data_IF_460092953146
#
_entry.id   IF_460092953146
#
_cell.length_a   1.000
_cell.length_b   1.000
_cell.length_c   1.000
_cell.angle_alpha   90.00
_cell.angle_beta   90.00
_cell.angle_gamma   90.00
#
_symmetry.space_group_name_H-M   'P 1'
#
loop_
_entity.id
_entity.type
_entity.pdbx_description
1 polymer ?
#
# COMPACT_ATOMS: atom_id res chain seq x y z
N UNK A 1 2.64 -9.49 37.02
CA UNK A 1 2.19 -10.53 35.94
C UNK A 1 3.45 -9.76 35.27
N UNK A 2 4.78 -10.80 34.75
CA UNK A 2 5.25 -10.30 33.91
C UNK A 2 4.60 -10.45 32.54
N UNK A 3 4.01 -9.89 31.20
CA UNK A 3 3.68 -10.04 30.79
C UNK A 3 4.20 -11.10 29.33
N UNK A 4 3.89 -11.89 28.55
CA UNK A 4 4.77 -12.30 27.79
C UNK A 4 4.99 -11.35 26.57
N UNK A 5 5.78 -11.40 25.76
CA UNK A 5 5.91 -10.09 24.65
C UNK A 5 5.48 -11.29 23.32
N UNK A 6 4.14 -9.84 22.77
CA UNK A 6 3.59 -10.84 21.40
C UNK A 6 4.56 -10.36 20.16
N UNK A 7 5.26 -11.47 19.89
CA UNK A 7 5.81 -11.70 18.33
C UNK A 7 5.28 -12.10 17.50
N UNK A 8 4.95 -10.88 16.39
CA UNK A 8 4.59 -11.82 15.05
C UNK A 8 5.52 -11.87 14.14
N UNK A 9 4.80 -13.09 13.12
CA UNK A 9 5.77 -13.44 11.95
C UNK A 9 6.68 -11.97 11.53
N UNK A 10 7.51 -11.79 11.03
CA UNK A 10 8.34 -10.47 9.98
C UNK A 10 8.13 -9.11 10.72
N UNK A 11 7.88 -9.38 12.30
CA UNK A 11 8.22 -8.51 12.96
C UNK A 11 8.96 -8.29 14.03
N UNK A 12 10.19 -7.64 13.90
CA UNK A 12 11.55 -7.51 14.66
C UNK A 12 11.86 -6.68 16.57
N UNK A 13 10.24 -6.75 16.32
CA UNK A 13 10.15 -6.27 17.66
C UNK A 13 8.42 -6.96 18.62
N UNK A 14 8.42 -6.80 19.95
CA UNK A 14 7.06 -7.00 20.21
C UNK A 14 6.37 -6.32 19.91
N UNK A 15 4.70 -6.21 19.96
CA UNK A 15 4.22 -5.30 19.75
C UNK A 15 4.11 -4.22 20.73
N UNK A 16 3.78 -4.43 22.29
CA UNK A 16 3.71 -3.69 23.05
C UNK A 16 4.54 -2.34 23.24
N UNK A 17 6.09 -3.18 23.12
CA UNK A 17 7.17 -2.39 22.39
C UNK A 17 7.12 -1.48 21.56
N UNK A 18 6.79 -1.99 20.82
CA UNK A 18 6.12 -0.83 19.33
C UNK A 18 5.43 0.05 19.44
N UNK A 19 4.04 -0.48 20.06
CA UNK A 19 2.82 0.88 20.35
C UNK A 19 4.00 1.91 21.43
N UNK A 20 3.91 1.40 22.52
CA UNK A 20 4.77 2.67 23.47
C UNK A 20 5.52 3.18 22.82
N UNK A 21 7.18 2.50 22.03
CA UNK A 21 8.13 3.65 21.31
C UNK A 21 7.57 4.72 20.57
N UNK A 22 6.42 4.39 19.52
CA UNK A 22 6.27 4.88 18.87
C UNK A 22 4.84 5.72 18.80
N UNK A 23 3.86 5.19 19.77
CA UNK A 23 3.10 6.68 20.51
C UNK A 23 4.29 7.55 21.21
N UNK A 24 5.19 7.13 22.28
CA UNK A 24 6.07 8.44 23.21
C UNK A 24 6.92 9.33 21.72
N UNK A 25 7.20 8.58 21.06
CA UNK A 25 8.04 9.53 20.03
C UNK A 25 7.10 10.45 18.79
N UNK A 26 5.91 10.03 18.52
CA UNK A 26 4.78 10.84 18.29
C UNK A 26 4.69 12.32 19.16
N UNK A 27 3.92 11.77 20.44
CA UNK A 27 4.17 12.84 20.92
C UNK A 27 5.08 13.87 21.95
N UNK A 28 6.48 13.29 21.51
CA UNK A 28 7.61 14.12 21.28
C UNK A 28 8.30 14.73 20.48
N UNK A 29 7.19 14.39 19.12
CA UNK A 29 7.45 15.78 18.15
C UNK A 29 6.10 16.42 18.06
N UNK A 30 5.16 16.62 18.91
CA UNK A 30 4.41 17.27 19.30
C UNK A 30 2.80 16.77 19.00
N UNK A 31 2.36 15.70 18.59
CA UNK A 31 1.48 15.53 17.50
C UNK A 31 0.71 14.22 18.28
N UNK A 32 -0.70 15.06 19.14
CA UNK A 32 -1.73 14.40 19.83
C UNK A 32 -2.46 13.42 19.63
N UNK A 33 -2.51 12.40 19.11
CA UNK A 33 -3.03 11.25 18.47
C UNK A 33 -3.89 10.40 19.13
N UNK A 34 -5.15 10.53 18.81
CA UNK A 34 -6.20 9.58 19.36
C UNK A 34 -6.58 8.47 18.62
N UNK A 35 -7.36 7.49 19.27
CA UNK A 35 -8.24 6.17 18.64
C UNK A 35 -9.44 6.49 18.44
N UNK A 36 -9.95 6.61 17.08
CA UNK A 36 -11.46 7.40 16.90
C UNK A 36 -12.49 6.45 16.99
N UNK A 37 -12.10 4.76 16.02
CA UNK A 37 -12.85 4.11 16.15
C UNK A 37 -11.92 2.77 15.84
N UNK A 38 -12.73 1.69 16.18
CA UNK A 38 -12.37 0.19 16.29
C UNK A 38 -13.44 -0.31 15.71
N UNK A 39 -12.63 -1.71 14.48
CA UNK A 39 -13.94 -2.80 14.16
C UNK A 39 -13.37 -3.82 14.81
N UNK A 40 -13.87 -5.17 14.70
CA UNK A 40 -14.10 -6.42 14.89
C UNK A 40 -14.90 -7.28 14.36
N UNK A 41 -14.79 -7.10 13.20
CA UNK A 41 -16.11 -7.58 12.11
C UNK A 41 -16.27 -9.44 12.28
N UNK A 42 -14.87 -9.63 12.13
CA UNK A 42 -14.92 -11.58 12.34
C UNK A 42 -13.79 -11.64 13.35
N UNK A 43 -13.44 -12.86 13.69
CA UNK A 43 -12.78 -13.20 14.62
C UNK A 43 -11.33 -13.07 13.96
N UNK A 44 -9.98 -12.58 14.43
CA UNK A 44 -9.37 -12.40 13.78
C UNK A 44 -9.07 -11.26 12.67
N UNK A 45 -9.83 -10.72 13.03
CA UNK A 45 -9.39 -9.35 11.54
C UNK A 45 -10.06 -8.07 12.59
N UNK A 46 -8.71 -7.08 13.14
CA UNK A 46 -9.25 -5.82 13.74
C UNK A 46 -8.91 -4.86 12.86
N UNK A 47 -9.34 -3.83 12.80
CA UNK A 47 -9.27 -2.24 12.54
C UNK A 47 -9.00 -1.24 13.50
N UNK A 48 -8.40 0.23 13.18
CA UNK A 48 -8.51 1.20 13.86
C UNK A 48 -8.34 1.87 13.01
N UNK A 49 -9.05 3.32 13.35
CA UNK A 49 -9.19 4.58 12.95
C UNK A 49 -8.02 5.43 13.89
N UNK A 50 -7.02 6.06 13.19
CA UNK A 50 -6.45 6.92 14.75
C UNK A 50 -6.28 8.56 13.39
N UNK A 51 -6.42 9.30 14.17
CA UNK A 51 -6.16 11.10 13.71
C UNK A 51 -5.62 11.94 15.10
N UNK A 52 -4.81 12.70 14.52
CA UNK A 52 -4.40 13.91 15.55
C UNK A 52 -5.71 14.58 15.49
N UNK A 53 -5.76 14.96 16.86
CA UNK A 53 -7.05 16.20 17.59
C UNK A 53 -6.76 17.61 16.85
N UNK A 54 -5.49 17.97 16.45
CA UNK A 54 -5.18 19.61 15.77
C UNK A 54 -5.88 19.40 15.08
N UNK A 55 -5.36 17.84 14.08
CA UNK A 55 -5.54 18.67 12.39
C UNK A 55 -6.42 17.31 12.18
N UNK A 56 -7.67 17.47 11.58
CA UNK A 56 -8.34 16.51 11.32
C UNK A 56 -7.74 15.95 10.14
N UNK A 57 -7.08 16.44 9.00
CA UNK A 57 -6.34 15.59 8.17
C UNK A 57 -5.51 14.86 7.91
N UNK A 58 -4.68 14.86 9.10
CA UNK A 58 -4.10 13.47 9.48
C UNK A 58 -4.29 12.93 10.17
N UNK A 59 -4.67 11.49 9.26
CA UNK A 59 -5.17 10.26 9.79
C UNK A 59 -4.85 9.28 9.25
N UNK A 60 -4.70 7.89 9.71
CA UNK A 60 -4.39 6.90 9.28
C UNK A 60 -4.91 5.34 9.85
N UNK A 61 -5.19 4.43 8.86
CA UNK A 61 -5.95 2.76 9.61
C UNK A 61 -5.01 1.89 9.90
N UNK A 62 -5.45 1.20 10.91
CA UNK A 62 -4.23 0.10 11.34
C UNK A 62 -5.17 -1.30 10.72
N UNK A 63 -4.83 -1.98 10.40
CA UNK A 63 -5.16 -3.73 10.52
C UNK A 63 -4.25 -4.61 11.31
N UNK A 64 -5.06 -5.63 11.54
CA UNK A 64 -4.11 -7.05 11.98
C UNK A 64 -4.73 -7.95 12.76
N UNK A 65 -4.31 -9.21 12.89
CA UNK A 65 -5.01 -10.11 13.53
C UNK A 65 -5.22 -9.84 14.94
N UNK A 66 -4.76 -9.17 15.81
CA UNK A 66 -5.37 -8.30 17.06
C UNK A 66 -5.52 -7.26 17.08
N UNK A 67 -5.75 -6.82 18.30
CA UNK A 67 -6.55 -5.33 18.63
C UNK A 67 -5.31 -4.93 18.69
N UNK A 68 -3.65 -5.33 19.21
CA UNK A 68 -2.37 -5.04 19.40
C UNK A 68 -2.18 -4.58 18.00
N UNK A 69 -2.14 -5.30 16.98
CA UNK A 69 -1.17 -5.50 15.27
C UNK A 69 -1.99 -4.58 14.74
N UNK A 70 -3.02 -4.29 14.97
CA UNK A 70 -3.97 -2.99 14.63
C UNK A 70 -3.95 -1.69 14.81
N UNK A 71 -3.44 -1.49 16.14
CA UNK A 71 -2.70 -0.35 16.81
C UNK A 71 -1.37 -0.01 16.35
N UNK A 72 -0.42 -1.42 16.36
CA UNK A 72 0.84 -0.84 15.66
C UNK A 72 1.43 -0.96 14.25
N UNK A 73 0.18 -1.13 13.33
CA UNK A 73 -0.29 -1.10 11.84
C UNK A 73 -0.57 0.62 11.67
N UNK A 74 -1.42 0.86 12.57
CA UNK A 74 -1.85 2.55 12.54
C UNK A 74 -1.01 3.59 12.83
N UNK A 75 -0.24 2.91 14.15
CA UNK A 75 0.80 3.96 14.02
C UNK A 75 1.83 4.13 13.51
N UNK A 76 2.37 2.85 13.02
CA UNK A 76 3.24 2.71 12.20
C UNK A 76 3.22 2.93 10.35
N UNK A 77 2.03 2.99 10.33
CA UNK A 77 1.93 3.88 9.12
C UNK A 77 1.51 5.51 9.24
N UNK A 78 1.44 6.15 10.37
CA UNK A 78 1.35 7.26 10.99
C UNK A 78 2.83 7.90 10.37
N UNK A 79 3.97 6.91 11.04
CA UNK A 79 4.77 7.42 10.94
C UNK A 79 5.51 7.29 9.56
N UNK A 80 4.72 6.12 8.67
CA UNK A 80 5.34 6.16 7.22
C UNK A 80 5.31 7.48 6.49
N UNK A 81 3.57 8.03 6.75
CA UNK A 81 3.01 9.26 5.81
C UNK A 81 3.37 10.61 6.62
N UNK A 82 4.15 10.57 8.07
CA UNK A 82 4.24 11.84 8.40
C UNK A 82 6.09 11.64 7.90
N UNK A 83 6.96 10.72 7.95
CA UNK A 83 8.43 10.74 7.19
C UNK A 83 8.43 11.17 5.38
N UNK A 84 7.17 10.98 4.70
CA UNK A 84 7.36 10.96 3.45
C UNK A 84 6.25 12.06 3.33
N UNK A 85 6.34 13.23 4.08
CA UNK A 85 5.12 14.16 4.15
C UNK A 85 3.60 14.03 3.31
N UNK A 86 3.50 12.62 3.44
CA UNK A 86 2.53 12.51 2.92
C UNK A 86 0.92 12.94 3.14
N UNK A 87 0.81 13.48 3.96
CA UNK A 87 -0.44 13.86 4.68
C UNK A 87 -0.31 15.49 4.43
N UNK A 88 0.86 16.18 3.70
CA UNK A 88 0.79 17.65 2.55
C UNK A 88 0.71 17.44 1.24
N UNK A 89 0.88 16.09 0.04
CA UNK A 89 1.17 15.86 -0.63
C UNK A 89 -0.24 16.93 -1.63
N UNK A 90 -1.12 16.71 -1.10
CA UNK A 90 -2.42 17.35 -2.02
C UNK A 90 -2.44 19.07 -1.55
N UNK A 91 -1.55 19.43 -1.08
CA UNK A 91 -1.67 21.16 -0.76
C UNK A 91 -0.68 21.87 -1.02
N UNK A 92 -0.66 23.04 -1.14
CA UNK A 92 0.45 23.92 -1.03
C UNK A 92 0.74 24.49 -0.13
N UNK A 93 1.83 24.89 -0.03
CA UNK A 93 2.31 24.97 2.09
C UNK A 93 2.42 26.45 2.16
N UNK A 94 2.35 27.38 1.12
CA UNK A 94 2.51 28.59 1.16
C UNK A 94 3.62 29.51 1.13
N UNK A 95 3.64 30.42 0.69
CA UNK A 95 4.82 31.73 0.15
C UNK A 95 6.17 31.23 1.32
N UNK A 96 5.28 31.25 2.88
CA UNK A 96 7.27 31.13 3.88
C UNK A 96 7.76 29.74 3.48
N UNK A 97 6.58 28.67 3.46
CA UNK A 97 7.18 27.61 3.18
C UNK A 97 7.98 27.21 2.23
N UNK A 98 7.23 28.16 0.99
CA UNK A 98 8.21 28.05 -0.18
C UNK A 98 9.64 28.42 -1.04
N UNK A 99 9.51 29.59 0.58
CA UNK A 99 10.92 30.33 0.58
C UNK A 99 11.55 29.86 1.78
N UNK A 100 11.44 28.99 2.48
CA UNK A 100 11.97 28.58 3.54
C UNK A 100 13.10 28.24 3.12
N UNK A 101 14.22 27.72 4.09
CA UNK A 101 15.47 26.93 4.06
C UNK A 101 15.53 25.47 3.24
N UNK A 102 14.53 24.94 3.18
CA UNK A 102 13.43 23.60 2.64
C UNK A 102 12.45 23.50 2.19
N UNK A 103 11.93 22.93 1.56
CA UNK A 103 10.26 22.61 1.43
C UNK A 103 9.69 21.44 2.27
N UNK A 104 10.38 20.39 1.53
CA UNK A 104 10.33 18.84 1.58
C UNK A 104 11.52 18.33 2.96
N UNK A 105 12.74 18.24 2.42
CA UNK A 105 13.79 17.80 3.70
C UNK A 105 15.13 18.66 3.51
N UNK A 106 16.20 18.80 4.29
CA UNK A 106 17.43 19.29 4.56
C UNK A 106 18.22 18.98 3.52
N UNK A 107 17.94 17.91 2.80
CA UNK A 107 18.89 17.49 1.46
C UNK A 107 18.56 17.05 0.20
N UNK A 108 16.99 17.82 0.14
CA UNK A 108 16.53 17.96 -1.28
C UNK A 108 17.67 19.50 -1.52
N UNK A 109 17.51 19.25 -3.35
CA UNK A 109 18.19 20.06 -4.09
C UNK A 109 17.10 20.59 -5.19
N UNK A 110 17.08 21.93 -5.85
CA UNK A 110 16.69 23.02 -6.28
C UNK A 110 17.82 22.94 -7.55
N UNK A 111 17.33 22.64 -8.79
CA UNK A 111 17.59 22.84 -9.98
C UNK A 111 16.96 24.02 -10.64
N UNK A 112 17.32 25.19 -10.71
CA UNK A 112 16.55 26.39 -11.57
C UNK A 112 16.96 25.87 -12.69
N UNK A 113 15.69 26.14 -13.24
CA UNK A 113 15.41 26.06 -15.03
C UNK A 113 16.05 26.64 -15.91
N UNK A 114 16.56 25.69 -17.11
CA UNK A 114 16.64 26.10 -18.06
C UNK A 114 16.21 27.13 -19.27
N UNK A 115 17.41 27.93 -19.86
CA UNK A 115 17.16 28.91 -20.73
C UNK A 115 15.95 28.21 -21.96
N UNK A 116 16.13 27.02 -22.52
CA UNK A 116 15.50 26.32 -23.08
C UNK A 116 14.47 25.24 -22.17
N UNK A 117 14.17 25.37 -21.53
CA UNK A 117 13.50 24.69 -20.57
C UNK A 117 13.75 23.32 -20.90
N UNK A 118 14.55 22.87 -20.53
CA UNK A 118 14.77 21.65 -21.08
C UNK A 118 14.87 21.00 -18.92
N UNK A 119 14.47 20.02 -19.24
CA UNK A 119 14.43 19.07 -17.51
C UNK A 119 16.14 19.35 -17.24
N UNK A 120 16.57 19.77 -16.11
CA UNK A 120 17.70 20.24 -15.63
C UNK A 120 19.04 18.84 -15.90
N UNK A 121 19.94 18.94 -16.02
CA UNK A 121 21.31 18.24 -16.07
C UNK A 121 21.25 18.20 -14.48
N UNK A 122 21.18 16.75 -13.80
CA UNK A 122 21.31 16.31 -12.59
C UNK A 122 20.24 16.13 -12.05
N UNK A 123 19.20 16.19 -12.70
CA UNK A 123 17.63 15.40 -12.37
C UNK A 123 18.00 14.01 -12.77
N UNK A 124 17.45 13.10 -12.28
CA UNK A 124 16.35 11.27 -12.70
C UNK A 124 18.19 11.02 -13.16
N UNK A 125 18.21 9.66 -13.82
CA UNK A 125 19.14 9.20 -14.85
C UNK A 125 18.84 8.91 -15.90
N UNK A 126 19.66 7.76 -17.04
CA UNK A 126 19.52 8.15 -18.31
C UNK A 126 18.03 6.72 -18.49
N UNK A 127 17.98 6.12 -17.92
CA UNK A 127 17.04 4.38 -17.82
C UNK A 127 15.71 5.64 -17.05
N UNK A 128 15.69 6.39 -16.25
CA UNK A 128 14.20 6.98 -15.55
C UNK A 128 13.97 8.12 -17.05
N UNK A 129 14.63 8.67 -17.46
CA UNK A 129 14.57 9.97 -18.20
C UNK A 129 13.64 8.91 -19.32
N UNK A 130 14.22 7.65 -20.27
CA UNK A 130 13.77 7.17 -20.99
C UNK A 130 12.55 6.73 -20.75
N UNK A 131 12.18 6.20 -19.54
CA UNK A 131 10.80 5.89 -18.95
C UNK A 131 9.90 6.89 -18.96
N UNK A 132 9.99 7.94 -18.29
CA UNK A 132 9.15 8.89 -18.05
C UNK A 132 8.90 9.52 -19.25
N UNK A 133 10.08 10.28 -20.02
CA UNK A 133 9.77 10.82 -21.36
C UNK A 133 10.52 10.76 -22.74
N UNK A 134 9.59 9.18 -23.18
CA UNK A 134 10.12 8.20 -24.24
C UNK A 134 10.55 9.55 -25.42
N UNK A 135 9.42 10.41 -25.35
CA UNK A 135 9.25 11.49 -26.55
C UNK A 135 9.84 12.43 -26.40
N UNK A 136 11.29 12.86 -25.33
CA UNK A 136 11.68 13.90 -25.07
C UNK A 136 10.87 15.34 -25.44
N UNK A 137 9.20 15.44 -24.70
CA UNK A 137 9.27 16.21 -24.61
C UNK A 137 8.93 16.61 -23.11
N UNK A 138 9.04 16.18 -22.20
CA UNK A 138 9.23 16.65 -20.89
C UNK A 138 10.21 17.85 -20.67
N UNK A 139 9.60 19.47 -20.36
CA UNK A 139 9.97 20.41 -19.91
C UNK A 139 10.11 20.09 -18.78
N UNK A 140 11.31 21.49 -17.93
CA UNK A 140 11.77 21.53 -16.54
C UNK A 140 10.43 22.72 -15.54
N UNK A 141 9.57 23.28 -16.45
CA UNK A 141 8.56 23.97 -16.14
C UNK A 141 7.40 23.32 -15.31
N UNK A 142 7.11 21.96 -16.38
CA UNK A 142 6.30 21.44 -16.00
C UNK A 142 6.29 20.28 -14.41
N UNK A 143 7.56 20.28 -13.88
CA UNK A 143 8.10 19.48 -12.87
C UNK A 143 8.19 20.15 -11.56
N UNK A 144 7.34 21.34 -11.57
CA UNK A 144 7.79 22.33 -10.15
C UNK A 144 6.58 21.67 -9.13
N UNK A 145 7.15 21.01 -8.11
CA UNK A 145 6.33 20.67 -6.61
C UNK A 145 5.44 21.33 -6.36
N UNK A 146 3.63 20.56 -6.42
CA UNK A 146 2.72 21.33 -5.68
C UNK A 146 2.75 22.38 -4.59
N UNK A 147 3.67 21.59 -3.45
CA UNK A 147 4.04 21.85 -2.15
C UNK A 147 4.62 23.86 -2.00
N UNK A 148 5.40 24.00 -2.74
CA UNK A 148 6.17 25.14 -2.65
C UNK A 148 5.39 26.28 -4.20
N UNK A 149 4.67 25.77 -5.35
CA UNK A 149 5.13 26.55 -6.20
C UNK A 149 5.92 27.01 -6.72
N UNK A 150 6.98 26.96 -6.51
CA UNK A 150 8.31 28.28 -6.45
C UNK A 150 9.10 28.15 -8.15
N UNK A 151 8.52 28.27 -8.80
CA UNK A 151 9.32 28.25 -10.45
C UNK A 151 10.50 29.24 -9.89
N UNK A 152 10.35 30.35 -9.60
CA UNK A 152 12.04 31.04 -9.42
C UNK A 152 13.11 30.34 -8.83
N UNK A 153 12.55 29.12 -7.92
CA UNK A 153 13.61 28.42 -7.74
C UNK A 153 13.56 27.30 -7.70
N UNK A 154 13.12 26.50 -8.81
CA UNK A 154 13.11 25.69 -9.86
C UNK A 154 12.54 24.67 -9.28
N UNK A 155 13.17 23.21 -10.49
CA UNK A 155 12.52 22.12 -9.64
C UNK A 155 13.16 21.46 -8.77
N UNK A 156 12.22 20.79 -7.67
CA UNK A 156 13.00 20.12 -6.26
C UNK A 156 13.05 18.55 -6.81
N UNK A 157 14.28 18.79 -6.04
CA UNK A 157 14.53 16.91 -6.31
C UNK A 157 14.81 16.20 -5.16
N UNK A 158 14.08 15.22 -4.98
CA UNK A 158 14.20 14.34 -3.68
C UNK A 158 15.56 13.48 -3.86
N UNK A 159 16.55 12.88 -3.37
CA UNK A 159 17.77 11.91 -2.88
C UNK A 159 17.20 10.36 -2.88
N UNK A 160 17.29 9.72 -4.12
CA UNK A 160 17.20 8.32 -3.80
C UNK A 160 18.35 7.76 -4.15
N UNK A 161 18.39 6.64 -3.14
CA UNK A 161 19.68 5.72 -3.43
C UNK A 161 19.15 4.66 -4.53
N UNK A 162 20.14 4.80 -5.69
CA UNK A 162 19.70 3.09 -6.72
C UNK A 162 20.81 2.08 -5.90
N UNK A 163 19.84 1.33 -6.29
CA UNK A 163 20.26 -0.14 -5.86
C UNK A 163 21.37 -0.63 -6.13
N UNK A 164 21.65 -0.88 -7.30
CA UNK A 164 22.45 -1.86 -8.20
C UNK A 164 23.73 -1.59 -7.94
N UNK A 165 24.25 0.25 -7.63
CA UNK A 165 25.67 0.89 -6.99
C UNK A 165 25.77 1.63 -6.80
N UNK A 166 24.11 2.35 -5.85
CA UNK A 166 24.69 2.92 -4.38
C UNK A 166 25.02 4.56 -5.46
N UNK A 167 24.83 4.71 -6.32
CA UNK A 167 24.50 6.45 -6.69
C UNK A 167 23.11 6.86 -5.94
N UNK A 168 23.35 8.30 -5.53
CA UNK A 168 22.39 8.93 -5.41
C UNK A 168 21.45 9.39 -6.27
N UNK A 169 20.34 9.51 -7.00
CA UNK A 169 19.46 9.87 -7.99
C UNK A 169 18.41 11.17 -7.25
N UNK A 170 18.53 12.28 -7.87
CA UNK A 170 17.47 13.29 -7.90
C UNK A 170 16.37 13.02 -8.60
N UNK A 171 15.17 13.10 -7.77
CA UNK A 171 13.57 12.62 -8.61
C UNK A 171 12.72 13.12 -8.29
N UNK A 172 12.62 14.25 -9.37
CA UNK A 172 11.85 15.60 -9.09
C UNK A 172 10.47 14.94 -8.09
N UNK A 173 10.30 15.81 -6.86
CA UNK A 173 8.98 15.79 -6.33
C UNK A 173 7.73 15.78 -6.75
N UNK A 174 7.76 16.26 -7.99
CA UNK A 174 6.42 16.65 -8.45
C UNK A 174 6.13 14.95 -9.56
N UNK A 175 7.55 14.12 -9.84
CA UNK A 175 7.16 13.14 -10.54
C UNK A 175 6.13 12.05 -9.00
N UNK A 176 7.35 12.17 -8.16
CA UNK A 176 6.95 11.09 -6.93
C UNK A 176 5.16 11.00 -6.88
N UNK A 177 5.07 12.61 -6.59
CA UNK A 177 3.57 12.79 -6.04
C UNK A 177 2.32 12.69 -7.00
N UNK A 178 2.98 13.16 -8.19
CA UNK A 178 1.76 12.60 -9.54
C UNK A 178 1.94 11.01 -9.43
N UNK A 179 2.72 10.12 -10.03
CA UNK A 179 3.30 9.17 -10.35
C UNK A 179 2.99 7.54 -9.02
N UNK A 180 3.84 8.00 -8.42
CA UNK A 180 3.84 7.13 -7.10
C UNK A 180 3.07 7.18 -5.87
N UNK A 181 2.57 7.99 -5.59
CA UNK A 181 1.35 8.17 -4.66
C UNK A 181 1.80 7.80 -3.43
N UNK A 182 1.04 6.97 -2.59
CA UNK A 182 1.37 6.35 -1.43
C UNK A 182 2.10 4.75 -1.37
N UNK A 183 2.47 4.41 -2.65
CA UNK A 183 2.81 3.05 -3.01
C UNK A 183 4.30 3.07 -2.77
N UNK A 184 4.81 1.87 -1.98
CA UNK A 184 6.17 1.97 -1.78
C UNK A 184 6.31 2.61 -0.71
N UNK A 185 5.98 3.38 0.25
CA UNK A 185 6.23 3.77 1.63
C UNK A 185 6.01 2.65 2.44
N UNK A 186 6.91 3.09 3.42
CA UNK A 186 7.32 1.63 4.62
C UNK A 186 7.72 2.47 6.05
N UNK A 187 7.22 2.60 7.08
CA UNK A 187 7.93 2.34 8.36
C UNK A 187 7.45 0.83 8.99
N UNK A 188 8.48 0.86 10.11
CA UNK A 188 8.82 -0.58 10.88
C UNK A 188 10.21 -0.46 11.80
N UNK A 189 9.85 -1.26 12.62
CA UNK A 189 11.13 -1.31 13.36
C UNK A 189 12.71 -1.35 13.82
N UNK A 190 12.80 -1.45 12.21
CA UNK A 190 13.79 -1.37 11.87
C UNK A 190 14.22 -1.35 10.36
N UNK A 191 15.13 -0.77 9.82
CA UNK A 191 15.64 -0.14 8.34
C UNK A 191 14.79 -1.63 7.41
N UNK A 192 15.59 -2.67 7.70
CA UNK A 192 14.72 -3.71 7.08
C UNK A 192 13.86 -4.84 6.63
N UNK A 193 13.06 -4.08 8.20
CA UNK A 193 11.23 -4.60 8.48
C UNK A 193 11.05 -3.66 7.37
N UNK A 194 10.92 -2.40 7.25
CA UNK A 194 10.43 -1.36 6.74
C UNK A 194 10.86 -1.81 5.07
N UNK A 195 11.74 -1.91 5.05
CA UNK A 195 12.05 -2.20 3.87
C UNK A 195 11.54 -3.22 3.10
N UNK A 196 10.96 -4.85 4.01
CA UNK A 196 10.57 -5.80 3.28
C UNK A 196 9.20 -5.27 3.12
N UNK A 197 8.70 -4.71 3.85
CA UNK A 197 7.66 -4.27 4.01
C UNK A 197 7.24 -3.43 2.75
N UNK A 198 7.92 -2.59 2.10
CA UNK A 198 7.75 -1.21 1.12
C UNK A 198 7.67 -2.22 -0.36
N UNK A 199 8.83 -2.73 -0.17
CA UNK A 199 8.93 -3.91 -1.67
C UNK A 199 7.70 -5.09 -1.61
N UNK A 200 7.34 -5.52 -0.79
CA UNK A 200 6.21 -6.53 -0.92
C UNK A 200 4.85 -5.59 -1.46
N UNK A 201 4.73 -4.56 -0.85
CA UNK A 201 3.70 -2.96 -1.77
C UNK A 201 4.04 -3.25 -2.76
N UNK A 202 5.13 -2.71 -3.36
CA UNK A 202 5.42 -2.55 -4.93
C UNK A 202 4.84 -3.68 -5.46
N UNK A 203 5.11 -5.07 -5.26
CA UNK A 203 4.75 -6.66 -5.67
C UNK A 203 3.42 -6.78 -5.56
N UNK A 204 2.57 -6.05 -4.49
CA UNK A 204 1.14 -6.53 -4.13
C UNK A 204 0.51 -5.62 -5.33
N UNK A 205 1.05 -3.97 -5.56
CA UNK A 205 0.34 -3.38 -6.21
C UNK A 205 0.27 -3.67 -8.11
N UNK A 206 2.03 -3.97 -8.33
CA UNK A 206 2.17 -4.27 -9.71
C UNK A 206 1.26 -5.88 -9.93
N UNK A 207 1.42 -6.71 -9.20
CA UNK A 207 0.78 -8.21 -9.42
C UNK A 207 -0.60 -7.80 -9.25
N UNK A 208 -1.25 -7.38 -8.32
CA UNK A 208 -2.43 -6.94 -8.94
C UNK A 208 -2.89 -6.17 -10.03
N UNK A 209 -2.39 -5.24 -10.45
CA UNK A 209 -3.07 -4.53 -11.40
C UNK A 209 -2.71 -5.69 -12.88
N UNK A 210 -1.88 -6.17 -12.99
CA UNK A 210 -1.50 -7.69 -14.03
C UNK A 210 -2.67 -8.41 -13.60
N UNK A 211 -2.95 -9.16 -12.76
CA UNK A 211 -4.19 -9.94 -12.43
C UNK A 211 -5.24 -9.27 -13.09
N UNK A 212 -5.49 -8.15 -12.78
CA UNK A 212 -7.15 -7.27 -13.07
C UNK A 212 -6.57 -7.11 -14.33
N UNK A 213 -5.71 -6.34 -15.10
CA UNK A 213 -5.83 -6.00 -16.30
C UNK A 213 -5.50 -6.60 -17.43
N UNK A 214 -5.09 -8.22 -17.04
CA UNK A 214 -4.74 -9.28 -17.93
C UNK A 214 -5.85 -10.51 -17.89
N UNK A 215 -6.80 -10.35 -17.23
CA UNK A 215 -8.14 -11.22 -16.95
C UNK A 215 -7.34 -12.53 -16.31
N UNK A 216 -6.89 -12.70 -15.46
CA UNK A 216 -5.84 -13.88 -15.43
C UNK A 216 -7.17 -14.60 -13.76
N UNK A 217 -7.11 -15.89 -14.78
CA UNK A 217 -7.89 -17.01 -13.41
C UNK A 217 -6.56 -17.64 -13.11
N UNK A 218 -6.99 -17.57 -11.71
CA UNK A 218 -6.20 -17.60 -10.58
C UNK A 218 -6.27 -19.39 -9.65
N UNK A 219 -5.31 -19.86 -9.39
CA UNK A 219 -5.39 -21.21 -8.68
C UNK A 219 -6.07 -20.89 -7.11
N UNK A 220 -6.87 -21.91 -6.62
CA UNK A 220 -7.13 -21.64 -5.45
C UNK A 220 -6.04 -22.23 -4.58
N UNK A 221 -6.00 -21.46 -3.20
CA UNK A 221 -5.16 -22.52 -2.22
C UNK A 221 -5.87 -23.43 -1.58
N UNK A 222 -5.09 -24.58 -1.92
CA UNK A 222 -5.45 -25.86 -1.59
C UNK A 222 -5.67 -25.61 -0.07
N UNK A 223 -7.00 -26.70 0.22
CA UNK A 223 -7.50 -26.61 1.83
C UNK A 223 -6.27 -27.33 2.81
N UNK A 224 -5.63 -28.53 2.59
CA UNK A 224 -4.77 -28.68 3.26
C UNK A 224 -3.48 -27.15 3.70
N UNK A 225 -3.60 -26.18 2.79
CA UNK A 225 -2.30 -25.02 2.98
C UNK A 225 -2.99 -24.34 3.51
N UNK A 226 -4.33 -24.10 3.51
CA UNK A 226 -5.53 -23.21 3.97
C UNK A 226 -5.48 -23.77 5.80
N UNK A 227 -5.49 -24.88 6.09
CA UNK A 227 -5.28 -25.62 7.14
C UNK A 227 -4.10 -25.16 7.92
N UNK A 228 -3.24 -24.62 7.76
CA UNK A 228 -2.02 -24.31 8.26
C UNK A 228 -1.97 -22.74 8.94
N UNK A 229 -3.09 -21.92 8.85
CA UNK A 229 -3.52 -20.51 9.10
C UNK A 229 -4.89 -20.76 9.62
N UNK A 230 -4.98 -21.63 10.79
CA UNK A 230 -6.25 -21.52 11.32
C UNK A 230 -7.32 -20.30 12.02
N UNK A 231 -6.38 -19.26 12.30
CA UNK A 231 -7.30 -17.87 12.58
C UNK A 231 -7.85 -17.37 11.15
N UNK A 232 -6.78 -17.47 9.95
CA UNK A 232 -7.88 -16.92 8.51
C UNK A 232 -8.61 -17.60 8.68
N UNK A 233 -8.63 -19.28 8.68
CA UNK A 233 -9.75 -19.73 8.16
C UNK A 233 -11.07 -19.86 9.23
N UNK A 234 -10.82 -19.59 10.30
CA UNK A 234 -12.25 -19.05 10.75
C UNK A 234 -12.44 -17.53 10.87
N UNK A 235 -11.66 -16.56 10.04
CA UNK A 235 -12.30 -15.09 9.67
C UNK A 235 -13.07 -15.61 8.72
N UNK A 236 -12.42 -16.60 7.86
CA UNK A 236 -13.19 -16.84 6.32
C UNK A 236 -14.64 -17.17 6.41
N UNK A 237 -14.63 -18.81 7.39
CA UNK A 237 -15.70 -19.27 7.40
C UNK A 237 -16.51 -18.41 8.41
N UNK A 238 -16.46 -17.25 8.82
CA UNK A 238 -17.58 -16.50 9.87
C UNK A 238 -17.85 -15.85 8.48
N UNK A 239 -17.30 -15.16 7.40
CA UNK A 239 -17.36 -14.37 6.56
C UNK A 239 -18.97 -15.20 5.82
N UNK A 240 -18.20 -16.86 5.18
CA UNK A 240 -19.12 -17.63 4.05
C UNK A 240 -20.52 -17.44 5.27
N UNK A 241 -20.57 -18.05 6.71
CA UNK A 241 -21.60 -18.16 7.91
C UNK A 241 -22.83 -16.93 7.49
N UNK A 242 -22.05 -15.62 7.54
CA UNK A 242 -22.44 -14.57 7.31
C UNK A 242 -23.27 -14.30 5.71
N UNK A 243 -22.99 -15.04 5.00
CA UNK A 243 -23.69 -15.27 3.81
C UNK A 243 -22.45 -15.04 2.43
N UNK A 244 -21.31 -14.18 2.78
CA UNK A 244 -20.30 -13.75 1.81
C UNK A 244 -19.03 -14.83 0.94
N UNK A 245 -19.68 -15.25 -0.05
CA UNK A 245 -18.44 -15.96 -0.69
C UNK A 245 -17.08 -15.69 -0.50
N UNK A 246 -16.16 -16.81 0.18
CA UNK A 246 -14.77 -16.19 0.07
C UNK A 246 -13.80 -17.12 -0.99
N UNK A 247 -13.21 -16.32 -1.90
CA UNK A 247 -12.49 -16.74 -3.11
C UNK A 247 -10.68 -16.78 -2.25
N UNK A 248 -10.05 -17.85 -1.91
CA UNK A 248 -9.07 -17.49 -1.64
C UNK A 248 -7.59 -18.01 -2.81
N UNK A 249 -7.16 -17.55 -3.33
CA UNK A 249 -6.27 -17.43 -4.68
C UNK A 249 -4.56 -17.30 -4.32
N UNK A 250 -3.83 -17.76 -5.14
CA UNK A 250 -2.19 -17.38 -4.81
C UNK A 250 -1.92 -16.82 -6.12
N UNK A 251 -2.00 -15.34 -5.74
CA UNK A 251 -1.67 -14.59 -6.81
C UNK A 251 -0.30 -15.16 -6.96
N UNK A 252 0.68 -15.57 -7.01
CA UNK A 252 2.20 -15.85 -7.30
C UNK A 252 2.72 -15.84 -8.26
N UNK A 253 1.81 -16.03 -9.15
CA UNK A 253 1.98 -16.19 -10.95
C UNK A 253 2.68 -17.55 -11.55
N UNK A 254 2.47 -18.36 -10.60
CA UNK A 254 3.52 -19.24 -11.20
C UNK A 254 4.48 -19.58 -10.15
N UNK A 255 4.58 -19.04 -8.62
CA UNK A 255 5.73 -18.86 -7.81
C UNK A 255 7.15 -17.79 -8.12
N UNK A 256 6.22 -16.69 -8.97
CA UNK A 256 7.06 -15.49 -8.61
C UNK A 256 6.86 -14.38 -8.39
N UNK A 257 6.24 -14.25 -7.75
CA UNK A 257 6.12 -12.96 -6.91
C UNK A 257 4.92 -13.46 -5.28
N UNK A 258 5.66 -12.77 -4.21
CA UNK A 258 4.59 -13.12 -2.78
C UNK A 258 3.95 -12.66 -2.88
N UNK A 259 2.69 -12.77 -3.87
CA UNK A 259 1.16 -12.00 -3.81
C UNK A 259 0.11 -12.91 -3.44
N UNK A 260 -1.08 -12.94 -2.28
CA UNK A 260 -2.27 -13.46 -2.29
C UNK A 260 -3.25 -12.62 -2.84
N UNK A 261 -4.13 -13.16 -3.26
CA UNK A 261 -5.68 -12.56 -3.64
C UNK A 261 -6.69 -13.25 -2.83
N UNK A 262 -7.68 -12.81 -2.10
CA UNK A 262 -9.02 -13.13 -1.35
C UNK A 262 -9.98 -11.95 -2.44
N UNK A 263 -10.80 -12.87 -2.81
CA UNK A 263 -11.77 -12.31 -3.05
C UNK A 263 -13.23 -12.74 -2.58
N UNK A 264 -14.34 -11.65 -2.11
CA UNK A 264 -15.57 -11.17 -1.28
C UNK A 264 -16.72 -11.01 -2.24
N UNK A 265 -17.68 -11.94 -2.31
CA UNK A 265 -18.75 -12.00 -3.37
C UNK A 265 -19.97 -11.29 -1.75
N UNK A 266 -20.72 -10.22 -2.80
CA UNK A 266 -22.17 -10.13 -1.96
C UNK A 266 -22.87 -10.34 -2.74
N UNK A 267 -23.48 -11.60 -2.31
CA UNK A 267 -24.86 -12.24 -3.58
C UNK A 267 -26.02 -11.47 -2.85
N UNK A 268 -26.27 -10.36 -2.27
CA UNK A 268 -27.36 -9.57 -1.57
C UNK A 268 -27.28 -8.59 -2.88
N UNK A 269 -26.16 -8.11 -3.51
CA UNK A 269 -26.24 -7.21 -4.79
C UNK A 269 -25.65 -7.84 -6.00
N UNK A 270 -24.66 -8.68 -6.15
CA UNK A 270 -23.93 -9.55 -7.07
C UNK A 270 -23.13 -9.12 -7.48
N UNK A 271 -22.41 -8.05 -6.15
CA UNK A 271 -21.08 -7.47 -6.41
C UNK A 271 -19.53 -8.37 -5.99
N UNK A 272 -18.79 -7.78 -6.51
CA UNK A 272 -17.13 -8.72 -5.58
C UNK A 272 -16.77 -7.55 -5.27
N UNK A 273 -15.56 -7.91 -4.61
CA UNK A 273 -14.83 -6.99 -3.83
C UNK A 273 -13.32 -8.09 -3.89
N UNK A 274 -12.00 -7.64 -4.65
CA UNK A 274 -10.92 -8.20 -4.50
C UNK A 274 -9.82 -7.52 -3.62
N UNK A 275 -9.52 -7.96 -2.46
CA UNK A 275 -8.22 -7.95 -1.81
C UNK A 275 -7.42 -8.22 -2.42
N UNK A 276 -5.66 -7.78 -1.98
CA UNK A 276 -4.75 -8.22 -2.72
C UNK A 276 -3.40 -8.26 -1.26
N UNK A 277 -2.52 -8.96 -1.32
CA UNK A 277 -1.44 -8.71 0.00
C UNK A 277 -0.26 -9.57 -0.04
N UNK A 278 0.79 -9.19 0.16
CA UNK A 278 2.20 -9.11 -0.44
C UNK A 278 3.05 -9.17 1.13
N UNK A 279 3.56 -10.68 0.93
CA UNK A 279 4.71 -10.81 2.16
C UNK A 279 5.69 -11.79 1.75
N UNK A 280 6.90 -12.27 1.86
CA UNK A 280 8.03 -13.26 1.76
C UNK A 280 7.33 -14.63 2.20
N UNK A 281 7.06 -14.14 3.40
CA UNK A 281 6.18 -15.24 4.18
C UNK A 281 4.39 -15.09 4.16
N UNK A 282 4.49 -16.78 3.42
CA UNK A 282 3.14 -17.07 2.90
C UNK A 282 1.26 -16.39 3.57
N UNK A 283 1.69 -17.10 4.64
CA UNK A 283 0.54 -16.71 6.36
C UNK A 283 1.00 -15.25 6.39
N UNK A 284 1.52 -14.78 6.54
CA UNK A 284 1.46 -13.41 6.46
C UNK A 284 0.58 -12.67 5.42
N UNK A 285 1.46 -13.12 4.32
CA UNK A 285 0.50 -12.37 3.03
C UNK A 285 -0.66 -12.78 2.83
N UNK A 286 -1.45 -13.56 3.69
CA UNK A 286 -3.25 -14.36 3.53
C UNK A 286 -3.64 -13.36 4.44
N UNK A 287 -3.15 -13.58 5.63
CA UNK A 287 -3.41 -12.67 6.95
C UNK A 287 -3.51 -11.20 6.01
N UNK A 288 -2.60 -10.54 5.66
CA UNK A 288 -2.95 -9.10 5.25
C UNK A 288 -3.87 -8.99 4.49
N UNK A 289 -4.16 -10.11 3.39
CA UNK A 289 -5.57 -10.16 2.31
C UNK A 289 -6.04 -9.86 2.54
N UNK A 290 -6.82 -10.99 3.64
CA UNK A 290 -7.98 -10.96 4.53
C UNK A 290 -8.21 -9.55 5.57
N UNK A 291 -7.31 -8.92 6.38
CA UNK A 291 -7.17 -8.24 6.97
C UNK A 291 -7.23 -6.94 6.53
N UNK A 292 -6.80 -6.57 5.58
CA UNK A 292 -7.49 -5.33 4.39
C UNK A 292 -8.87 -5.24 3.61
N UNK A 293 -9.19 -6.27 3.54
CA UNK A 293 -10.33 -6.66 2.93
C UNK A 293 -11.66 -6.21 3.42
N UNK A 294 -11.29 -6.34 5.28
CA UNK A 294 -12.02 -5.64 6.35
C UNK A 294 -11.53 -4.34 6.82
N UNK A 295 -10.80 -3.81 6.66
CA UNK A 295 -10.47 -2.09 7.28
C UNK A 295 -10.95 -1.77 7.06
N UNK A 296 -11.56 -0.83 8.41
CA UNK A 296 -12.53 0.07 8.57
C UNK A 296 -14.07 -0.50 7.86
N UNK A 297 -14.11 -1.38 7.58
CA UNK A 297 -15.59 -2.29 6.90
C UNK A 297 -16.36 -3.14 8.30
N UNK A 298 -17.63 -2.63 8.43
CA UNK A 298 -18.39 -3.62 8.92
C UNK A 298 -18.82 -4.27 8.33
N UNK A 299 -19.56 -5.85 8.49
CA UNK A 299 -20.43 -6.57 7.57
C UNK A 299 -21.13 -5.54 6.56
N UNK A 300 -22.24 -4.65 7.33
CA UNK A 300 -23.05 -4.15 6.34
C UNK A 300 -22.61 -2.59 5.55
N UNK A 301 -21.29 -2.66 5.52
CA UNK A 301 -20.59 -2.17 4.75
C UNK A 301 -19.67 -2.27 3.31
N UNK A 302 -20.24 -3.67 3.59
CA UNK A 302 -19.92 -4.68 2.05
C UNK A 302 -20.53 -4.41 0.72
N UNK A 303 -21.54 -3.51 0.36
CA UNK A 303 -22.43 -3.41 -0.39
C UNK A 303 -22.25 -1.99 -1.48
N UNK A 304 -20.57 -1.87 -1.55
CA UNK A 304 -20.64 -0.38 -2.32
C UNK A 304 -19.80 -0.93 -3.29
N UNK A 305 -19.67 -2.40 -3.83
CA UNK A 305 -18.78 -2.77 -4.75
C UNK A 305 -19.64 -2.86 -5.88
N UNK A 306 -18.68 -3.54 -6.88
CA UNK A 306 -19.07 -3.45 -8.29
C UNK A 306 -19.38 -5.20 -8.81
N UNK A 307 -20.37 -5.28 -9.53
CA UNK A 307 -20.83 -6.77 -10.07
C UNK A 307 -19.11 -7.21 -11.19
N UNK A 308 -18.47 -8.37 -11.29
CA UNK A 308 -17.33 -8.69 -12.30
C UNK A 308 -18.25 -8.28 -13.68
N UNK A 309 -17.12 -8.28 -14.44
CA UNK A 309 -17.82 -7.72 -16.18
C UNK A 309 -17.15 -9.03 -16.97
N UNK A 310 -17.70 -9.04 -18.02
CA UNK A 310 -16.85 -10.07 -19.08
C UNK A 310 -16.36 -9.29 -20.51
N UNK A 311 -16.37 -7.63 -20.21
CA UNK A 311 -15.55 -6.51 -20.81
C UNK A 311 -14.14 -6.44 -20.58
N UNK A 312 -13.41 -7.02 -21.49
CA UNK A 312 -11.92 -7.04 -21.11
C UNK A 312 -10.97 -5.81 -21.06
N UNK A 313 -11.67 -5.01 -21.84
CA UNK A 313 -11.44 -3.93 -22.02
C UNK A 313 -11.33 -3.20 -21.02
N UNK A 314 -12.81 -2.62 -20.40
CA UNK A 314 -12.51 -1.94 -19.69
C UNK A 314 -12.42 -2.72 -18.25
N UNK A 315 -12.08 -3.73 -18.43
CA UNK A 315 -10.91 -4.60 -17.42
C UNK A 315 -9.20 -3.76 -16.88
N UNK A 316 -8.79 -3.82 -18.38
CA UNK A 316 -7.42 -3.66 -18.44
C UNK A 316 -7.25 -1.90 -18.77
N UNK A 317 -8.26 -1.46 -18.65
CA UNK A 317 -8.43 0.81 -18.95
C UNK A 317 -7.43 1.30 -17.24
N UNK A 318 -6.40 2.08 -17.52
CA UNK A 318 -5.57 2.83 -16.39
C UNK A 318 -6.93 3.06 -15.45
N UNK A 319 -7.81 3.92 -16.15
CA UNK A 319 -8.77 4.21 -15.25
C UNK A 319 -9.60 3.09 -14.45
N UNK A 320 -9.47 2.30 -14.84
CA UNK A 320 -10.14 0.82 -13.32
C UNK A 320 -8.84 0.78 -12.65
N UNK A 321 -7.66 0.75 -13.04
CA UNK A 321 -6.90 0.37 -11.65
C UNK A 321 -6.29 1.52 -11.31
N UNK A 322 -7.37 2.78 -11.44
CA UNK A 322 -7.00 3.91 -10.12
C UNK A 322 -8.00 3.63 -8.92
N UNK A 323 -9.24 3.51 -9.50
CA UNK A 323 -10.11 2.93 -8.66
C UNK A 323 -9.81 1.91 -7.78
N UNK A 324 -9.46 1.38 -8.31
CA UNK A 324 -8.66 -0.27 -7.63
C UNK A 324 -7.28 0.08 -6.22
N UNK A 325 -6.27 1.03 -6.52
CA UNK A 325 -5.53 1.63 -6.25
C UNK A 325 -6.18 2.66 -5.01
N UNK A 326 -7.38 3.65 -5.43
CA UNK A 326 -7.92 4.13 -4.50
C UNK A 326 -9.07 4.10 -3.10
N UNK A 327 -9.69 2.73 -3.35
CA UNK A 327 -10.46 2.24 -3.15
C UNK A 327 -11.27 0.62 -3.04
N UNK A 328 -10.55 0.03 -3.86
CA UNK A 328 -10.85 -1.21 -4.49
C UNK A 328 -12.24 -1.51 -5.32
N UNK A 329 -12.67 -0.76 -5.80
CA UNK A 329 -14.05 -0.07 -6.31
C UNK A 329 -14.28 -0.49 -8.12
N UNK A 330 -13.05 -0.83 -8.41
CA UNK A 330 -13.30 -0.79 -10.02
C UNK A 330 -13.76 -2.06 -10.05
N UNK A 331 -14.08 -2.60 -11.36
CA UNK A 331 -14.47 -3.68 -11.98
C UNK A 331 -13.61 -4.63 -12.10
N UNK A 332 -13.97 -6.24 -12.19
CA UNK A 332 -12.81 -6.97 -12.07
C UNK A 332 -13.70 -8.39 -12.98
N UNK A 333 -12.87 -9.07 -13.82
CA UNK A 333 -13.12 -9.68 -15.04
C UNK A 333 -13.98 -11.59 -14.22
N UNK A 334 -15.19 -11.64 -14.64
CA UNK A 334 -15.26 -12.90 -14.54
C UNK A 334 -14.44 -13.87 -15.11
N UNK A 335 -13.17 -14.05 -15.73
CA UNK A 335 -12.34 -14.90 -15.93
C UNK A 335 -11.44 -15.39 -14.56
N UNK A 336 -11.19 -14.49 -13.28
CA UNK A 336 -10.86 -14.33 -12.50
C UNK A 336 -11.39 -16.05 -11.66
N UNK A 337 -12.33 -16.48 -11.93
CA UNK A 337 -12.97 -17.30 -11.26
C UNK A 337 -13.66 -18.16 -12.01
N UNK A 338 -12.63 -18.74 -12.87
CA UNK A 338 -13.06 -20.11 -14.09
C UNK A 338 -12.47 -21.08 -12.93
N UNK A 339 -12.48 -22.31 -13.41
CA UNK A 339 -12.31 -23.48 -12.80
C UNK A 339 -11.04 -24.32 -13.08
N UNK A 340 -10.32 -23.43 -14.17
CA UNK A 340 -8.86 -23.57 -14.89
C UNK A 340 -8.76 -22.56 -14.79
N UNK A 341 -7.62 -22.58 -13.64
CA UNK A 341 -6.33 -21.37 -13.87
C UNK A 341 -5.46 -21.34 -14.71
N UNK A 342 -5.18 -20.15 -15.10
CA UNK A 342 -3.77 -19.61 -15.86
C UNK A 342 -2.45 -20.17 -15.69
N UNK A 343 -2.02 -20.49 -14.29
CA UNK A 343 -1.09 -20.87 -13.14
C UNK A 343 -1.71 -21.94 -12.21
N UNK A 344 -0.68 -22.95 -12.23
CA UNK A 344 -0.34 -23.56 -11.35
C UNK A 344 -0.33 -23.38 -9.67
N UNK A 345 -0.76 -23.68 -8.97
CA UNK A 345 -0.91 -23.42 -6.93
C UNK A 345 0.70 -24.49 -7.04
N UNK A 346 1.72 -23.18 -7.27
CA UNK A 346 3.34 -23.64 -6.56
C UNK A 346 3.15 -24.55 -5.30
N UNK A 347 4.49 -25.47 -5.76
CA UNK A 347 4.87 -26.48 -4.81
C UNK A 347 5.55 -25.62 -3.91
N UNK A 348 6.39 -24.62 -4.16
CA UNK A 348 7.27 -23.70 -3.35
C UNK A 348 6.85 -22.70 -2.17
N UNK A 349 5.68 -22.22 -2.34
CA UNK A 349 4.59 -21.42 -1.28
C UNK A 349 4.10 -22.15 0.06
N UNK A 350 4.67 -23.47 -0.31
CA UNK A 350 4.65 -23.92 1.13
C UNK A 350 6.35 -24.03 2.17
N UNK A 351 7.43 -23.82 1.65
CA UNK A 351 8.25 -24.22 2.17
C UNK A 351 8.45 -22.96 3.00
N UNK A 352 8.39 -22.96 4.47
CA UNK A 352 8.79 -22.07 5.53
C UNK A 352 10.55 -21.65 5.16
N UNK A 353 10.61 -20.46 5.11
CA UNK A 353 11.72 -19.79 5.05
C UNK A 353 11.82 -18.44 5.87
#
# INVERSE_FOLDING_TARGET
MYRTPTCLPGIHAALEDSIARVQQKILDLGFHIEEASWLNPVPNVWSVHIRDKECALCFTNGKGATKKAALASALGEYFERLSTNYFFADFWLGETVANGPFVHYPNEKWFPLTENDDVPEGLLDARLRAFYDPENELTGSQLIDLQSGNEARGVCGLPFTRQSDNQTVYIPMNIIGNLYVSNGMSAGNTRNEARVQGLSEVFERYVKNRIIAESISLPEIPTEVMARYPAVMESIATLEAEGFPIFAYDGSLGGKYPVICVVLFNPGNGTCFASFGAHPDFGVALERTVTELLQGRGLKDLDVFTPPTFDDEEVAEHTNLEPHFIDSSGVISWALFLDDADYPFPAVSVSQR
#
